data_IF_295857103856
#
_entry.id   IF_295857103856
#
_cell.length_a   1.000
_cell.length_b   1.000
_cell.length_c   1.000
_cell.angle_alpha   90.00
_cell.angle_beta   90.00
_cell.angle_gamma   90.00
#
_symmetry.space_group_name_H-M   'P 1'
#
loop_
_entity.id
_entity.type
_entity.pdbx_description
1 polymer ?
#
# COMPACT_ATOMS: atom_id res chain seq x y z
N UNK A 1 -36.26 -6.17 -69.95
CA UNK A 1 -35.70 -7.48 -69.11
C UNK A 1 -34.08 -7.80 -69.20
N UNK A 2 -34.03 -8.24 -68.15
CA UNK A 2 -32.44 -8.76 -67.30
C UNK A 2 -31.67 -7.17 -66.72
N UNK A 3 -31.14 -7.53 -65.88
CA UNK A 3 -31.32 -8.04 -64.39
C UNK A 3 -30.88 -7.09 -63.10
N UNK A 4 -31.11 -7.24 -62.41
CA UNK A 4 -30.78 -6.76 -60.83
C UNK A 4 -29.77 -7.94 -60.35
N UNK A 5 -28.84 -7.52 -60.19
CA UNK A 5 -27.87 -8.15 -58.95
C UNK A 5 -26.72 -7.66 -58.77
N UNK A 6 -25.33 -6.83 -58.17
CA UNK A 6 -26.16 -7.27 -56.50
C UNK A 6 -24.97 -6.57 -55.53
N UNK A 7 -25.26 -5.50 -54.83
CA UNK A 7 -24.47 -4.88 -53.75
C UNK A 7 -23.47 -6.39 -52.84
N UNK A 8 -22.38 -6.15 -53.07
CA UNK A 8 -21.68 -7.08 -52.18
C UNK A 8 -20.96 -5.88 -51.15
N UNK A 9 -21.81 -6.30 -49.81
CA UNK A 9 -20.83 -6.01 -48.20
C UNK A 9 -19.45 -6.93 -48.44
N UNK A 10 -18.56 -5.84 -48.68
CA UNK A 10 -17.25 -6.28 -47.93
C UNK A 10 -16.82 -5.38 -46.41
N UNK A 11 -17.65 -5.78 -45.37
CA UNK A 11 -17.14 -4.94 -44.07
C UNK A 11 -15.37 -5.74 -43.91
N UNK A 12 -14.71 -4.44 -44.07
CA UNK A 12 -13.17 -4.49 -43.49
C UNK A 12 -13.56 -4.44 -42.17
N UNK A 13 -13.67 -5.61 -41.31
CA UNK A 13 -12.86 -5.57 -40.39
C UNK A 13 -11.53 -5.72 -39.65
N UNK A 14 -11.32 -3.81 -39.75
CA UNK A 14 -10.00 -3.54 -38.98
C UNK A 14 -10.25 -3.99 -37.76
N UNK A 15 -9.28 -4.95 -37.24
CA UNK A 15 -9.32 -6.20 -36.17
C UNK A 15 -8.18 -4.92 -35.28
N UNK A 16 -8.65 -3.87 -35.04
CA UNK A 16 -7.63 -3.25 -34.26
C UNK A 16 -7.04 -4.09 -33.03
N UNK A 17 -6.24 -4.63 -33.32
CA UNK A 17 -5.15 -4.94 -31.81
C UNK A 17 -4.70 -4.00 -31.14
N UNK A 18 -5.53 -3.69 -30.50
CA UNK A 18 -5.34 -2.99 -29.24
C UNK A 18 -4.05 -3.73 -28.81
N UNK A 19 -2.78 -3.10 -29.04
CA UNK A 19 -1.23 -3.30 -28.19
C UNK A 19 -1.20 -2.83 -26.91
N UNK A 20 -1.64 -4.11 -25.82
CA UNK A 20 -1.74 -3.54 -24.98
C UNK A 20 -0.30 -3.57 -24.67
N UNK A 21 0.18 -2.23 -24.27
CA UNK A 21 1.56 -1.70 -23.61
C UNK A 21 1.17 -2.61 -22.29
N UNK A 22 2.31 -3.44 -21.95
CA UNK A 22 2.08 -3.82 -20.82
C UNK A 22 2.25 -3.15 -19.51
N UNK A 23 1.44 -2.76 -19.48
CA UNK A 23 1.48 -1.39 -17.74
C UNK A 23 2.45 -2.31 -17.00
N UNK A 24 3.70 -1.43 -16.68
CA UNK A 24 4.65 -1.72 -16.01
C UNK A 24 3.88 -1.52 -14.68
N UNK A 25 4.24 -2.66 -13.44
CA UNK A 25 3.67 -2.52 -12.25
C UNK A 25 4.91 -1.47 -11.71
N UNK A 26 3.87 -1.04 -10.97
CA UNK A 26 5.09 -0.42 -9.61
C UNK A 26 5.75 -1.60 -9.03
N UNK A 27 7.24 -0.90 -8.57
CA UNK A 27 8.17 -1.16 -7.58
C UNK A 27 7.83 -0.63 -6.18
N UNK A 28 7.36 -1.55 -5.69
CA UNK A 28 7.23 -0.82 -4.01
C UNK A 28 7.50 -1.61 -3.00
N UNK A 29 8.27 -0.08 -2.47
CA UNK A 29 8.68 -0.70 -0.87
C UNK A 29 7.66 -0.11 -0.06
N UNK A 30 6.62 -1.46 0.94
CA UNK A 30 5.96 -1.40 1.29
C UNK A 30 6.29 -1.26 3.35
N UNK A 31 5.57 -0.04 3.83
CA UNK A 31 5.98 0.06 5.22
C UNK A 31 4.76 0.07 5.99
N UNK A 32 4.96 0.54 7.10
CA UNK A 32 4.17 1.02 8.77
C UNK A 32 4.64 1.22 9.68
N UNK A 33 4.66 1.71 10.21
CA UNK A 33 4.92 1.63 12.12
C UNK A 33 4.34 0.28 12.86
N UNK A 34 3.18 0.16 12.55
CA UNK A 34 1.74 -0.81 13.62
C UNK A 34 3.02 -1.91 13.47
N UNK A 35 3.59 -2.28 12.57
CA UNK A 35 4.78 -4.13 12.41
C UNK A 35 3.94 -4.75 11.43
N UNK A 36 5.20 -5.08 10.85
CA UNK A 36 5.19 -6.58 9.87
C UNK A 36 3.91 -7.73 9.71
N UNK A 37 3.33 -7.95 10.81
CA UNK A 37 2.41 -9.16 10.71
C UNK A 37 0.81 -8.73 11.25
N UNK A 38 1.15 -7.60 10.96
CA UNK A 38 -0.62 -6.46 10.66
C UNK A 38 -1.24 -7.03 9.72
N UNK A 39 -2.03 -7.38 9.81
CA UNK A 39 -3.36 -7.79 8.83
C UNK A 39 -3.86 -6.66 7.73
N UNK A 40 -4.00 -5.30 8.19
CA UNK A 40 -4.00 -4.33 7.15
C UNK A 40 -3.30 -4.16 6.02
N UNK A 41 -1.83 -4.13 6.76
CA UNK A 41 -0.70 -3.97 6.18
C UNK A 41 -0.55 -5.82 5.29
N UNK A 42 -0.74 -7.00 5.25
CA UNK A 42 -0.77 -7.94 4.63
C UNK A 42 -1.94 -7.77 3.58
N UNK A 43 -2.80 -7.51 3.91
CA UNK A 43 -4.24 -7.18 2.85
C UNK A 43 -3.76 -6.10 1.71
N UNK A 44 -3.05 -5.33 2.04
CA UNK A 44 -2.63 -4.15 0.97
C UNK A 44 -1.55 -4.54 0.42
N UNK A 45 -0.61 -5.85 1.10
CA UNK A 45 0.30 -5.98 0.08
C UNK A 45 -0.31 -6.85 -1.14
N UNK A 46 -1.16 -7.92 -0.95
CA UNK A 46 -1.86 -8.85 -1.13
C UNK A 46 -2.61 -7.91 -2.26
N UNK A 47 -3.11 -7.12 -2.21
CA UNK A 47 -3.84 -5.82 -2.73
C UNK A 47 -2.87 -5.26 -4.18
N UNK A 48 -2.00 -5.06 -3.84
CA UNK A 48 -0.91 -4.46 -4.51
C UNK A 48 0.21 -5.62 -5.32
N UNK A 49 -0.06 -6.92 -4.81
CA UNK A 49 0.28 -8.08 -5.88
C UNK A 49 -0.53 -8.25 -6.97
N UNK A 50 -1.99 -8.41 -6.59
CA UNK A 50 -3.42 -8.75 -7.33
C UNK A 50 -3.43 -7.80 -8.42
N UNK A 51 -3.15 -6.76 -7.84
CA UNK A 51 -2.76 -5.35 -9.30
C UNK A 51 -1.71 -5.66 -9.96
N UNK A 52 -0.77 -6.60 -9.81
CA UNK A 52 0.09 -6.98 -10.69
C UNK A 52 1.57 -5.70 -10.05
N UNK A 53 1.41 -5.39 -8.93
CA UNK A 53 2.86 -4.63 -9.14
C UNK A 53 3.73 -5.88 -8.47
N UNK A 54 5.18 -5.09 -8.13
CA UNK A 54 6.56 -6.16 -7.16
C UNK A 54 6.27 -5.33 -6.02
N UNK A 55 6.22 -5.65 -4.95
CA UNK A 55 6.36 -5.37 -3.87
C UNK A 55 7.01 -5.79 -2.77
N UNK A 56 7.88 -5.14 -1.96
CA UNK A 56 8.69 -5.93 -0.85
C UNK A 56 8.31 -5.04 0.26
N UNK A 57 7.87 -5.83 0.99
CA UNK A 57 7.32 -5.35 2.44
C UNK A 57 8.50 -5.30 3.65
N UNK A 58 8.83 -3.97 3.68
CA UNK A 58 10.01 -3.89 5.02
C UNK A 58 9.20 -3.33 6.27
N UNK A 59 9.01 -3.43 7.22
CA UNK A 59 8.23 -3.13 8.23
C UNK A 59 8.80 -3.59 9.68
N UNK A 60 8.76 -2.88 10.62
CA UNK A 60 9.21 -3.48 12.59
C UNK A 60 8.36 -4.32 13.00
N UNK A 61 9.69 -5.54 13.43
CA UNK A 61 8.98 -6.48 14.34
C UNK A 61 8.38 -6.34 15.68
N UNK A 62 7.61 -5.09 16.00
CA UNK A 62 6.78 -4.70 16.92
C UNK A 62 6.53 -3.41 16.51
N UNK A 63 4.97 -3.09 17.50
CA UNK A 63 4.23 -1.91 16.93
C UNK A 63 5.70 -0.66 17.68
N UNK A 64 5.65 0.08 16.44
CA UNK A 64 6.33 1.42 16.48
C UNK A 64 5.69 2.51 16.77
N UNK A 65 4.52 2.78 17.02
CA UNK A 65 3.62 3.70 16.37
C UNK A 65 3.34 4.80 17.61
N UNK A 66 3.76 5.99 17.25
CA UNK A 66 4.00 6.76 18.17
C UNK A 66 5.38 7.25 18.74
N UNK A 67 6.17 6.20 18.55
CA UNK A 67 7.85 5.88 19.25
C UNK A 67 8.43 7.13 18.67
N UNK A 68 8.29 7.76 17.35
CA UNK A 68 8.97 8.86 16.20
C UNK A 68 9.78 7.50 15.62
N UNK A 69 11.02 8.51 14.69
CA UNK A 69 11.60 8.07 13.60
C UNK A 69 12.68 7.92 14.01
N UNK A 70 13.89 7.14 14.16
CA UNK A 70 15.11 6.37 14.63
C UNK A 70 16.08 6.20 13.49
N UNK A 71 17.16 6.72 12.53
CA UNK A 71 17.96 5.75 11.85
C UNK A 71 19.15 4.93 12.57
N UNK A 72 18.39 4.28 13.71
CA UNK A 72 19.13 3.44 14.41
C UNK A 72 19.40 1.83 14.32
N UNK A 73 20.89 1.38 13.96
CA UNK A 73 20.86 -0.07 13.09
C UNK A 73 20.27 -0.64 14.15
N UNK A 74 19.63 -2.11 13.43
CA UNK A 74 18.75 -3.01 13.81
C UNK A 74 19.48 -3.88 14.74
N UNK A 75 18.87 -4.33 16.19
CA UNK A 75 19.20 -4.52 17.16
C UNK A 75 18.64 -6.40 17.25
N UNK A 76 19.85 -7.55 17.34
CA UNK A 76 19.42 -9.01 17.26
C UNK A 76 18.05 -9.27 18.25
N UNK A 77 16.76 -10.30 17.99
CA UNK A 77 15.20 -9.71 18.78
C UNK A 77 15.77 -10.91 19.87
N UNK A 78 15.20 -10.60 21.07
CA UNK A 78 15.51 -11.44 22.18
C UNK A 78 14.06 -12.01 22.65
N UNK A 79 13.12 -11.27 22.01
CA UNK A 79 11.73 -12.13 22.40
C UNK A 79 11.04 -12.05 20.87
N UNK A 80 10.18 -13.06 20.64
CA UNK A 80 8.93 -13.06 19.70
C UNK A 80 8.50 -11.74 18.98
N UNK A 81 8.28 -11.82 17.53
CA UNK A 81 7.80 -10.36 17.10
C UNK A 81 6.51 -10.23 17.25
N UNK A 82 5.65 -9.50 17.11
CA UNK A 82 4.50 -9.50 17.52
C UNK A 82 3.53 -10.40 16.82
N UNK A 83 2.37 -10.86 17.38
CA UNK A 83 1.87 -11.84 17.05
C UNK A 83 2.42 -13.39 16.83
N UNK A 84 3.87 -13.78 17.65
CA UNK A 84 4.63 -14.56 17.43
C UNK A 84 4.93 -14.98 16.01
N UNK A 85 4.69 -13.70 15.42
CA UNK A 85 5.16 -13.90 13.87
C UNK A 85 6.11 -14.23 13.55
N UNK A 86 7.34 -13.84 14.57
CA UNK A 86 8.43 -14.87 14.28
C UNK A 86 9.42 -15.18 15.67
N UNK A 87 10.26 -16.01 15.30
CA UNK A 87 11.18 -16.46 16.72
C UNK A 87 11.75 -15.68 17.77
N UNK A 88 12.03 -16.01 18.98
CA UNK A 88 13.04 -14.98 19.55
C UNK A 88 14.50 -15.74 18.83
N UNK A 89 15.20 -14.90 19.53
CA UNK A 89 16.53 -15.05 18.82
C UNK A 89 17.14 -15.17 17.77
N UNK A 90 16.01 -14.71 16.81
CA UNK A 90 16.09 -14.95 14.88
C UNK A 90 16.89 -13.87 14.36
N UNK A 91 18.21 -13.15 15.15
CA UNK A 91 18.67 -11.71 14.43
C UNK A 91 18.04 -10.50 14.29
N UNK A 92 18.39 -9.99 13.48
CA UNK A 92 17.92 -8.21 13.75
C UNK A 92 17.03 -8.09 12.87
N UNK A 93 16.57 -9.00 11.65
CA UNK A 93 16.06 -8.91 10.78
C UNK A 93 15.23 -10.12 10.39
N UNK A 94 14.44 -10.30 9.25
CA UNK A 94 14.18 -11.72 9.06
C UNK A 94 13.19 -11.47 7.62
N UNK A 95 12.46 -12.48 7.00
CA UNK A 95 11.75 -12.86 6.53
C UNK A 95 10.70 -13.93 6.44
N UNK A 96 9.53 -13.79 5.56
CA UNK A 96 8.51 -14.78 5.53
C UNK A 96 8.89 -16.46 4.77
N UNK A 97 9.57 -17.49 5.18
CA UNK A 97 10.03 -18.24 4.48
C UNK A 97 9.26 -18.69 2.92
N UNK A 98 7.68 -18.49 3.19
CA UNK A 98 6.90 -18.77 2.30
C UNK A 98 6.54 -17.70 1.04
N UNK A 99 6.82 -16.36 1.37
CA UNK A 99 6.67 -15.05 1.21
C UNK A 99 7.75 -14.15 1.32
N UNK A 100 8.74 -14.51 0.22
CA UNK A 100 10.40 -13.60 0.68
C UNK A 100 10.00 -12.42 0.45
N UNK A 101 8.90 -12.02 0.04
CA UNK A 101 8.93 -10.34 0.30
C UNK A 101 8.17 -9.55 1.39
N UNK A 102 7.89 -10.19 1.92
CA UNK A 102 7.86 -10.37 3.44
C UNK A 102 8.83 -10.09 4.26
N UNK A 103 9.18 -8.90 4.49
CA UNK A 103 10.48 -8.85 5.56
C UNK A 103 10.14 -8.05 6.77
N UNK A 104 10.58 -8.52 7.87
CA UNK A 104 10.65 -7.92 9.19
C UNK A 104 11.70 -7.02 9.58
N UNK A 105 11.95 -5.84 10.17
CA UNK A 105 13.18 -5.38 10.85
C UNK A 105 13.53 -5.05 12.58
N UNK A 106 14.36 -5.03 12.90
CA UNK A 106 13.99 -5.09 14.50
C UNK A 106 14.81 -3.81 15.09
N UNK A 107 14.02 -2.22 14.40
CA UNK A 107 14.62 -1.20 14.16
C UNK A 107 14.33 -1.11 16.08
N UNK A 108 15.62 -0.59 16.68
CA UNK A 108 16.19 -0.49 18.22
C UNK A 108 15.40 0.73 18.60
N UNK A 109 14.27 0.55 19.06
CA UNK A 109 13.44 1.38 20.33
C UNK A 109 12.79 0.71 21.10
N UNK A 110 12.64 1.82 22.09
CA UNK A 110 11.70 1.16 23.61
C UNK A 110 10.78 0.13 23.36
N UNK A 111 10.66 -1.51 23.67
CA UNK A 111 9.64 -2.56 23.82
C UNK A 111 8.48 -1.71 23.92
N UNK A 112 7.56 -1.22 23.39
CA UNK A 112 6.20 -0.18 23.37
C UNK A 112 5.00 -1.72 22.82
N UNK A 113 4.41 -1.60 23.98
CA UNK A 113 3.19 -1.59 24.39
C UNK A 113 2.33 -2.69 23.36
N UNK A 114 1.68 -3.72 23.69
CA UNK A 114 0.75 -4.68 22.89
C UNK A 114 -0.24 -3.43 22.32
N UNK A 115 -0.45 -3.47 21.50
CA UNK A 115 -1.31 -2.89 20.41
C UNK A 115 -2.27 -3.31 19.77
N UNK A 116 -3.00 -2.38 20.61
CA UNK A 116 -5.01 -3.51 20.08
C UNK A 116 -4.77 -3.27 18.69
N UNK A 117 -4.69 -3.91 17.97
CA UNK A 117 -5.07 -4.17 16.78
C UNK A 117 -5.48 -5.12 16.26
N UNK A 118 -7.05 -5.02 17.20
CA UNK A 118 -7.58 -6.49 17.70
C UNK A 118 -7.95 -6.39 15.42
N UNK A 119 -7.82 -7.72 15.21
CA UNK A 119 -8.51 -8.14 14.48
C UNK A 119 -9.91 -7.35 14.16
N UNK A 120 -11.16 -6.53 14.39
CA UNK A 120 -12.35 -6.36 14.79
C UNK A 120 -13.39 -7.31 14.29
N UNK A 121 -13.56 -8.81 15.07
CA UNK A 121 -14.11 -9.74 14.06
C UNK A 121 -14.03 -10.00 13.08
N UNK A 122 -15.04 -10.33 12.33
CA UNK A 122 -15.63 -10.41 11.07
C UNK A 122 -15.56 -9.10 10.11
N UNK A 123 -15.31 -8.06 10.98
CA UNK A 123 -15.50 -7.01 10.38
C UNK A 123 -14.45 -6.56 9.05
N UNK A 124 -13.37 -6.45 9.61
CA UNK A 124 -12.09 -6.44 8.77
C UNK A 124 -11.29 -7.49 8.25
N UNK A 125 -11.86 -8.83 8.39
CA UNK A 125 -11.23 -10.05 8.26
C UNK A 125 -10.68 -10.42 6.96
N UNK A 126 -11.30 -9.69 5.59
CA UNK A 126 -11.01 -9.96 4.09
C UNK A 126 -10.51 -8.52 3.95
N UNK A 127 -9.57 -8.96 2.58
CA UNK A 127 -9.00 -7.90 1.60
C UNK A 127 -10.34 -7.13 1.32
N UNK A 128 -11.21 -7.83 0.38
CA UNK A 128 -12.49 -7.32 -0.18
C UNK A 128 -13.11 -6.07 0.67
N UNK A 129 -13.01 -6.11 2.08
CA UNK A 129 -13.64 -5.29 3.23
C UNK A 129 -12.67 -3.66 3.26
N UNK A 130 -11.61 -3.99 2.68
CA UNK A 130 -10.85 -2.69 3.30
C UNK A 130 -11.03 -1.19 2.32
N UNK A 131 -11.06 -0.57 2.31
CA UNK A 131 -11.10 1.11 1.63
C UNK A 131 -9.80 1.46 1.69
N UNK A 132 -9.19 1.76 0.42
CA UNK A 132 -7.88 2.02 0.14
C UNK A 132 -8.02 3.63 0.03
N UNK A 133 -7.38 4.63 1.21
CA UNK A 133 -7.42 6.08 0.92
C UNK A 133 -6.13 6.90 0.32
N UNK A 134 -5.84 7.43 -0.48
CA UNK A 134 -5.01 8.03 -0.76
C UNK A 134 -4.89 8.99 0.13
N UNK A 135 -3.61 8.90 0.71
CA UNK A 135 -3.72 10.05 2.36
C UNK A 135 -2.45 10.61 1.95
N UNK A 136 -2.15 11.39 2.90
CA UNK A 136 -0.57 12.39 3.85
C UNK A 136 -0.37 12.09 4.80
N UNK A 137 0.83 12.22 5.52
CA UNK A 137 1.24 12.14 7.17
C UNK A 137 0.95 13.45 7.30
N UNK A 138 1.60 14.05 6.73
CA UNK A 138 1.97 15.47 7.44
C UNK A 138 0.71 16.48 6.91
N UNK A 139 0.49 17.68 8.36
CA UNK A 139 -0.31 18.61 7.54
C UNK A 139 -0.29 19.57 6.42
N UNK A 140 -1.42 19.33 6.07
CA UNK A 140 -0.97 20.51 4.48
C UNK A 140 -0.72 21.90 4.60
N UNK A 141 -0.76 22.35 5.56
CA UNK A 141 -0.02 23.77 5.69
C UNK A 141 1.02 24.44 5.39
N UNK A 142 1.85 23.56 5.45
CA UNK A 142 3.36 24.10 5.11
C UNK A 142 3.67 23.36 3.76
N UNK A 143 3.12 22.56 3.01
CA UNK A 143 3.65 21.74 1.78
C UNK A 143 2.98 22.62 0.81
N UNK A 144 3.76 22.03 -0.74
CA UNK A 144 2.97 21.61 -1.67
C UNK A 144 1.73 21.10 -1.88
N UNK A 145 1.15 21.63 -3.41
CA UNK A 145 -0.37 20.81 -3.03
C UNK A 145 0.11 19.67 -3.70
N UNK A 146 -0.51 18.66 -3.10
CA UNK A 146 -0.64 17.28 -3.52
C UNK A 146 -1.60 17.22 -5.07
N UNK A 147 -1.34 15.72 -6.12
CA UNK A 147 -1.86 15.60 -7.03
C UNK A 147 -3.26 15.82 -6.86
N UNK A 148 -4.02 16.26 -8.18
CA UNK A 148 -5.48 16.46 -8.15
C UNK A 148 -6.32 14.91 -7.80
N UNK A 149 -7.24 14.76 -6.73
CA UNK A 149 -7.98 13.85 -6.87
C UNK A 149 -9.14 14.09 -6.11
N UNK A 150 -10.02 12.97 -6.41
CA UNK A 150 -11.48 13.71 -5.91
C UNK A 150 -12.00 14.73 -5.75
N UNK A 151 -11.79 15.26 -6.87
CA UNK A 151 -11.88 17.38 -6.64
C UNK A 151 -11.05 18.01 -5.86
N UNK A 152 -10.37 17.38 -5.09
CA UNK A 152 -9.11 18.48 -4.27
C UNK A 152 -7.91 17.86 -4.73
N UNK A 153 -7.00 18.90 -4.33
CA UNK A 153 -5.61 19.04 -4.40
C UNK A 153 -4.87 18.87 -3.14
N UNK A 154 -5.46 18.35 -2.08
CA UNK A 154 -5.17 18.37 -0.29
C UNK A 154 -5.82 17.15 -0.16
N UNK A 155 -4.92 15.82 -0.05
CA UNK A 155 -5.61 14.87 0.55
C UNK A 155 -5.46 14.57 1.82
N UNK A 156 -6.64 13.60 2.28
CA UNK A 156 -6.73 13.68 3.71
C UNK A 156 -5.74 13.61 4.56
N UNK A 157 -5.58 13.67 5.69
CA UNK A 157 -4.38 13.09 6.35
C UNK A 157 -4.65 11.50 6.62
N UNK A 158 -3.88 10.89 7.28
CA UNK A 158 -3.99 9.34 7.83
C UNK A 158 -4.87 9.56 8.70
N UNK A 159 -4.27 9.82 9.88
CA UNK A 159 -4.92 10.07 11.49
C UNK A 159 -6.31 10.20 11.05
N UNK A 160 -7.26 11.26 10.37
CA UNK A 160 -8.44 11.26 10.11
C UNK A 160 -8.92 10.03 9.68
N UNK A 161 -8.18 9.57 8.35
CA UNK A 161 -8.87 8.45 7.51
C UNK A 161 -8.57 7.26 8.64
N UNK A 162 -7.57 6.71 9.53
CA UNK A 162 -7.69 5.88 10.18
C UNK A 162 -9.06 6.01 11.54
N UNK A 163 -9.65 7.18 11.89
CA UNK A 163 -10.83 6.92 12.96
C UNK A 163 -11.73 6.61 12.00
N UNK A 164 -11.90 6.03 10.64
CA UNK A 164 -13.38 6.10 10.31
C UNK A 164 -13.74 4.17 10.34
N UNK A 165 -14.71 4.09 10.43
CA UNK A 165 -15.42 2.57 11.31
C UNK A 165 -15.20 1.67 9.97
N UNK A 166 -14.89 2.35 8.75
CA UNK A 166 -15.54 1.42 7.45
C UNK A 166 -14.18 0.56 6.58
N UNK A 167 -13.08 0.10 7.88
CA UNK A 167 -11.93 -0.94 7.29
C UNK A 167 -11.12 0.18 6.63
N UNK A 168 -10.89 1.60 7.33
CA UNK A 168 -10.06 2.43 6.32
C UNK A 168 -8.40 1.84 6.62
N UNK A 169 -7.77 1.99 5.13
CA UNK A 169 -5.89 1.96 5.21
C UNK A 169 -5.72 3.27 4.66
N UNK A 170 -4.92 3.78 4.64
CA UNK A 170 -4.29 4.51 3.87
C UNK A 170 -3.14 4.31 3.33
N UNK A 171 -3.07 5.13 2.27
CA UNK A 171 -1.75 4.78 1.15
C UNK A 171 -1.23 6.12 0.69
N UNK A 172 0.08 6.12 2.00
CA UNK A 172 0.41 7.52 1.66
C UNK A 172 1.72 7.53 0.41
N UNK A 173 2.74 8.26 -0.40
CA UNK A 173 3.77 8.34 -0.97
C UNK A 173 4.60 9.34 -0.28
N UNK A 174 5.68 8.22 0.26
CA UNK A 174 6.49 9.08 1.05
C UNK A 174 7.71 8.81 0.55
N UNK A 175 8.44 9.84 1.19
CA UNK A 175 10.32 10.24 1.33
C UNK A 175 10.84 9.14 2.03
N UNK A 176 11.21 8.25 1.84
CA UNK A 176 12.32 6.90 2.54
C UNK A 176 12.98 7.33 3.30
N UNK A 177 13.56 8.97 4.19
CA UNK A 177 14.31 9.15 4.97
C UNK A 177 13.66 9.75 6.23
N UNK A 178 12.64 10.32 5.44
CA UNK A 178 11.77 11.02 6.95
C UNK A 178 10.32 10.68 6.52
N UNK A 179 9.95 9.29 6.16
CA UNK A 179 8.52 8.96 5.90
C UNK A 179 7.64 10.16 5.81
N UNK A 180 8.03 11.93 5.37
CA UNK A 180 7.36 12.77 5.05
C UNK A 180 5.98 12.48 3.59
N UNK A 181 5.63 12.82 3.79
CA UNK A 181 4.39 13.07 2.45
C UNK A 181 5.27 13.37 1.32
N UNK A 182 5.09 12.77 0.20
CA UNK A 182 6.00 13.23 -1.07
C UNK A 182 4.92 13.99 -1.90
N UNK A 183 4.93 15.36 -2.22
CA UNK A 183 3.71 16.11 -3.03
C UNK A 183 4.95 16.97 -4.13
N UNK A 184 5.26 15.49 -4.93
CA UNK A 184 5.89 16.13 -6.48
C UNK A 184 4.90 15.29 -7.56
N UNK A 185 5.60 15.24 -8.55
CA UNK A 185 5.12 14.66 -10.07
C UNK A 185 4.87 12.91 -9.73
N UNK A 186 5.64 12.54 -8.54
CA UNK A 186 5.52 11.04 -8.38
C UNK A 186 3.99 10.55 -7.54
N UNK A 187 4.14 11.78 -7.10
CA UNK A 187 2.43 11.48 -6.22
C UNK A 187 1.22 11.34 -7.32
N UNK A 188 1.57 11.74 -8.64
CA UNK A 188 0.76 11.68 -10.00
C UNK A 188 0.96 10.27 -9.95
N UNK A 189 2.40 9.95 -10.40
CA UNK A 189 2.80 8.68 -11.31
C UNK A 189 1.63 7.50 -10.40
N UNK A 190 2.25 7.85 -8.77
CA UNK A 190 1.15 6.31 -8.20
C UNK A 190 -0.09 6.64 -8.29
N UNK A 191 -0.67 7.47 -8.31
CA UNK A 191 -1.88 7.52 -8.29
C UNK A 191 -2.71 7.45 -9.46
N UNK A 192 -2.02 7.44 -10.41
CA UNK A 192 -2.31 6.84 -11.86
C UNK A 192 -2.35 5.51 -11.94
N UNK A 193 -1.32 4.47 -10.96
CA UNK A 193 -1.59 3.27 -11.31
C UNK A 193 -2.26 2.15 -10.41
N UNK A 194 -2.27 3.08 -9.15
CA UNK A 194 -3.37 2.48 -7.81
C UNK A 194 -4.53 2.86 -8.02
N UNK A 195 -4.75 4.34 -8.82
CA UNK A 195 -6.02 4.61 -8.78
C UNK A 195 -7.45 3.52 -9.16
N UNK A 196 -7.06 2.73 -9.64
CA UNK A 196 -8.40 1.21 -10.11
C UNK A 196 -8.54 0.44 -8.52
N UNK A 197 -7.60 0.81 -7.43
CA UNK A 197 -8.18 0.21 -6.24
C UNK A 197 -8.49 1.59 -5.27
N UNK A 198 -8.07 2.54 -5.74
CA UNK A 198 -8.39 3.51 -4.21
C UNK A 198 -10.11 4.57 -4.46
N UNK A 199 -10.03 4.41 -3.15
CA UNK A 199 -11.44 4.96 -2.61
C UNK A 199 -11.63 6.66 -2.28
N UNK A 200 -12.20 7.50 -2.90
CA UNK A 200 -12.55 8.88 -2.60
C UNK A 200 -13.20 8.62 -1.15
N UNK A 201 -12.54 9.65 -0.13
CA UNK A 201 -12.54 9.74 1.30
C UNK A 201 -14.13 9.90 1.53
#
# INVERSE_FOLDING_TARGET
MKSLSSLSMAASAALLSLLSTPAHGLRILQSNDDGWAEHKLRALNDAYIAAGHDVILSAPAEDKSATGQTDMPPMPRRVPCHWNSCLSNSGPAGFNATRPELNWVNSGGAAAGRSWARLDGDRCNETSKFHWFFTRINPPTFSPRDTWWCNHNRLPMEFYVMKRDDCPVSVTVTDPWGMSTINDNRQEVVLSKLRHMLTCP
#
